data_IF_546674117972
#
_entry.id   IF_546674117972
#
_cell.length_a   1.000
_cell.length_b   1.000
_cell.length_c   1.000
_cell.angle_alpha   90.00
_cell.angle_beta   90.00
_cell.angle_gamma   90.00
#
_symmetry.space_group_name_H-M   'P 1'
#
loop_
_entity.id
_entity.type
_entity.pdbx_description
1 polymer ?
#
# COMPACT_ATOMS: atom_id res chain seq x y z
N UNK A 1 -8.53 8.96 -1.98
CA UNK A 1 -9.47 9.38 -0.52
C UNK A 1 -8.92 10.82 0.48
N UNK A 2 -8.87 11.87 0.83
CA UNK A 2 -8.32 12.46 1.62
C UNK A 2 -9.72 12.31 3.06
N UNK A 3 -8.42 11.97 4.11
CA UNK A 3 -8.46 12.45 5.40
C UNK A 3 -8.32 13.46 6.40
N UNK A 4 -9.18 13.66 7.54
CA UNK A 4 -8.30 14.80 8.85
C UNK A 4 -6.81 14.75 8.66
N UNK A 5 -6.13 13.25 8.62
CA UNK A 5 -4.31 13.55 8.73
C UNK A 5 -3.98 13.08 7.60
N UNK A 6 -4.39 12.10 6.90
CA UNK A 6 -3.81 11.33 5.71
C UNK A 6 -4.33 11.49 4.50
N UNK A 7 -4.06 11.74 3.36
CA UNK A 7 -4.53 11.80 1.84
C UNK A 7 -3.99 10.78 1.09
N UNK A 8 -4.86 9.52 1.37
CA UNK A 8 -5.13 7.55 0.99
C UNK A 8 -4.92 8.06 -0.74
N UNK A 9 -3.82 7.63 -1.23
CA UNK A 9 -3.81 7.25 -2.87
C UNK A 9 -3.94 5.65 -3.04
N UNK A 10 -4.21 5.28 -3.79
CA UNK A 10 -3.97 3.77 -4.58
C UNK A 10 -3.62 4.13 -6.22
N UNK A 11 -3.77 3.10 -7.26
CA UNK A 11 -3.40 3.11 -8.06
C UNK A 11 -4.30 1.81 -9.23
N UNK A 12 -4.04 2.45 -10.29
CA UNK A 12 -4.86 1.47 -11.13
C UNK A 12 -3.50 0.46 -12.16
N UNK A 13 -3.47 -0.64 -12.19
CA UNK A 13 -2.91 -1.25 -13.55
C UNK A 13 -3.61 -1.19 -14.89
N UNK A 14 -2.74 -0.92 -15.76
CA UNK A 14 -3.39 -0.51 -17.17
C UNK A 14 -4.38 -1.78 -17.28
N UNK A 15 -5.68 -1.68 -17.81
CA UNK A 15 -6.41 -2.73 -18.39
C UNK A 15 -7.83 -3.34 -17.23
N UNK A 16 -7.23 -2.93 -15.95
CA UNK A 16 -8.25 -3.34 -15.02
C UNK A 16 -9.01 -2.39 -14.13
N UNK A 17 -10.22 -2.76 -14.38
CA UNK A 17 -11.91 -1.62 -13.92
C UNK A 17 -11.54 -1.30 -12.33
N UNK A 18 -10.62 -2.13 -11.49
CA UNK A 18 -10.27 -1.90 -10.56
C UNK A 18 -9.07 -1.24 -9.49
N UNK A 19 -8.84 -0.09 -9.09
CA UNK A 19 -7.43 0.23 -8.57
C UNK A 19 -7.37 -1.07 -7.59
N UNK A 20 -6.29 -0.78 -6.91
CA UNK A 20 -5.34 -1.92 -6.35
C UNK A 20 -6.03 -2.18 -4.93
N UNK A 21 -6.24 -0.97 -4.05
CA UNK A 21 -6.87 -1.58 -3.04
C UNK A 21 -8.45 -1.58 -2.88
N UNK A 22 -9.21 -1.41 -4.04
CA UNK A 22 -10.40 -2.02 -4.31
C UNK A 22 -9.92 -3.43 -4.45
N UNK A 23 -9.49 -3.88 -5.60
CA UNK A 23 -9.24 -5.47 -5.39
C UNK A 23 -9.06 -6.06 -4.09
N UNK A 24 -8.31 -5.56 -3.23
CA UNK A 24 -7.91 -6.06 -1.96
C UNK A 24 -8.97 -5.88 -1.10
N UNK A 25 -9.65 -5.01 -0.86
CA UNK A 25 -11.56 -4.52 -0.55
C UNK A 25 -11.99 -5.95 -0.79
N UNK A 26 -12.40 -6.56 -2.07
CA UNK A 26 -13.15 -7.28 -2.27
C UNK A 26 -13.10 -8.39 -2.73
N UNK A 27 -11.19 -8.64 -2.42
CA UNK A 27 -11.59 -10.32 -2.10
C UNK A 27 -11.60 -10.24 -0.83
N UNK A 28 -10.90 -9.50 0.63
CA UNK A 28 -10.48 -9.90 1.96
C UNK A 28 -12.21 -9.68 2.69
N UNK A 29 -12.81 -8.62 2.53
CA UNK A 29 -13.99 -7.94 3.09
C UNK A 29 -15.13 -9.35 3.60
N UNK A 30 -15.26 -9.84 2.34
CA UNK A 30 -16.66 -10.89 2.44
C UNK A 30 -16.19 -12.06 2.77
N UNK A 31 -14.36 -12.69 3.05
CA UNK A 31 -13.86 -13.55 3.35
C UNK A 31 -13.76 -13.79 4.85
N UNK A 32 -14.75 -15.01 4.99
CA UNK A 32 -14.84 -15.40 6.74
C UNK A 32 -13.70 -16.06 7.06
N UNK A 33 -12.67 -16.58 5.86
CA UNK A 33 -11.40 -16.68 6.88
C UNK A 33 -10.00 -15.83 7.35
N UNK A 34 -11.19 -14.66 6.94
CA UNK A 34 -9.77 -13.40 6.73
C UNK A 34 -10.66 -12.49 7.62
N UNK A 35 -11.51 -12.53 8.37
CA UNK A 35 -12.42 -11.49 8.57
C UNK A 35 -11.37 -10.50 9.65
N UNK A 36 -11.20 -11.27 10.40
CA UNK A 36 -10.21 -10.61 11.77
C UNK A 36 -9.17 -9.53 11.42
N UNK A 37 -8.08 -10.31 10.27
CA UNK A 37 -6.89 -9.85 9.89
C UNK A 37 -7.82 -8.60 9.09
N UNK A 38 -8.54 -8.50 8.24
CA UNK A 38 -9.03 -7.82 6.94
C UNK A 38 -9.48 -6.37 8.03
N UNK A 39 -10.41 -6.88 8.92
CA UNK A 39 -10.91 -5.93 10.07
C UNK A 39 -9.53 -5.15 11.15
N UNK A 40 -8.98 -5.66 11.08
CA UNK A 40 -7.50 -5.16 11.65
C UNK A 40 -7.42 -4.40 10.98
N UNK A 41 -6.56 -4.39 9.55
CA UNK A 41 -5.93 -3.92 8.37
C UNK A 41 -6.85 -2.54 8.39
N UNK A 42 -8.17 -2.25 8.36
CA UNK A 42 -8.85 -0.90 8.17
C UNK A 42 -9.12 -0.65 9.27
N UNK A 43 -9.14 -1.08 10.30
CA UNK A 43 -9.18 -0.54 11.83
C UNK A 43 -8.07 0.57 11.73
N UNK A 44 -6.70 -0.17 11.71
CA UNK A 44 -5.59 0.92 11.61
C UNK A 44 -5.00 2.01 10.61
N UNK A 45 -5.93 1.46 9.28
CA UNK A 45 -5.80 2.57 8.12
C UNK A 45 -6.80 3.92 8.25
N UNK A 46 -8.36 3.46 9.26
CA UNK A 46 -9.08 4.16 9.23
C UNK A 46 -8.26 5.43 10.69
N UNK A 47 -7.54 4.34 11.35
CA UNK A 47 -7.01 5.48 12.78
C UNK A 47 -5.92 6.35 12.50
N UNK A 48 -5.08 5.77 11.32
CA UNK A 48 -4.20 6.65 11.46
C UNK A 48 -4.58 7.74 10.45
N UNK A 49 -6.05 7.63 9.37
CA UNK A 49 -6.52 8.58 8.82
C UNK A 49 -7.03 9.52 9.53
N UNK A 50 -7.87 8.85 10.60
CA UNK A 50 -8.49 10.18 11.46
C UNK A 50 -7.81 10.69 12.64
N UNK A 51 -6.62 10.14 12.73
CA UNK A 51 -6.76 10.16 14.95
C UNK A 51 -4.50 10.94 14.40
N UNK A 52 -4.27 9.91 14.07
CA UNK A 52 -2.35 10.19 14.49
C UNK A 52 -1.95 10.57 13.33
N UNK A 53 -2.07 10.29 11.91
CA UNK A 53 -1.27 9.92 11.07
C UNK A 53 -0.69 8.95 10.36
N UNK A 54 0.64 8.56 9.33
CA UNK A 54 0.97 7.86 9.07
C UNK A 54 2.32 7.31 10.00
N UNK A 55 2.29 7.43 11.42
CA UNK A 55 3.40 7.39 12.18
C UNK A 55 4.24 5.89 12.00
N UNK A 56 5.47 5.58 12.11
CA UNK A 56 6.42 4.44 11.35
C UNK A 56 6.23 3.33 11.89
N UNK A 57 5.65 3.28 12.89
CA UNK A 57 5.31 2.35 13.88
C UNK A 57 4.00 1.47 13.81
N UNK A 58 3.35 2.43 12.62
CA UNK A 58 2.08 1.72 12.36
C UNK A 58 2.48 0.79 11.10
N UNK A 59 3.76 0.63 10.56
CA UNK A 59 4.17 -0.30 9.64
C UNK A 59 4.89 -1.16 9.77
N UNK A 60 5.44 -2.33 9.16
CA UNK A 60 6.04 -3.07 8.67
C UNK A 60 7.12 -2.80 7.29
N UNK A 61 8.36 -2.63 7.53
CA UNK A 61 9.22 -2.34 6.61
C UNK A 61 9.78 -3.39 5.87
N UNK A 62 9.11 -3.52 4.42
CA UNK A 62 9.23 -4.13 3.56
C UNK A 62 10.51 -3.80 2.43
N UNK A 63 11.33 -3.54 2.59
CA UNK A 63 12.24 -2.98 1.90
C UNK A 63 11.75 -1.19 1.63
N UNK A 64 11.78 -0.61 -0.34
CA UNK A 64 11.23 0.41 -0.21
C UNK A 64 10.05 0.53 -0.34
N UNK A 65 8.97 -0.80 -0.06
CA UNK A 65 7.66 -0.59 0.39
C UNK A 65 7.02 -0.57 2.07
N UNK A 66 6.05 -0.56 2.19
CA UNK A 66 5.45 -0.87 3.62
C UNK A 66 4.53 -2.13 3.82
N UNK A 67 4.03 -2.27 4.49
CA UNK A 67 3.09 -3.58 4.97
C UNK A 67 2.39 -3.57 6.25
N UNK A 68 1.10 -2.92 5.85
CA UNK A 68 -0.39 -3.40 6.87
C UNK A 68 -0.55 -4.97 7.10
N UNK A 69 -0.86 -5.81 8.54
CA UNK A 69 -1.19 -4.24 9.77
C UNK A 69 0.11 -4.39 10.67
N UNK A 70 0.56 -3.88 11.02
CA UNK A 70 2.15 -3.32 12.05
C UNK A 70 2.38 -4.64 12.77
N UNK A 71 3.52 -4.64 12.93
CA UNK A 71 4.22 -5.80 13.75
C UNK A 71 3.57 -6.41 14.77
N UNK A 72 2.86 -5.63 15.79
CA UNK A 72 2.60 -6.05 17.00
C UNK A 72 1.36 -6.62 16.90
N UNK A 73 0.37 -6.28 15.87
CA UNK A 73 -0.67 -7.18 15.33
C UNK A 73 -0.46 -8.48 14.90
N UNK A 74 -1.58 -9.91 14.82
CA UNK A 74 -1.43 -10.69 14.62
C UNK A 74 -2.05 -10.66 13.10
N UNK A 75 -1.63 -11.93 12.38
CA UNK A 75 -2.42 -12.04 11.26
C UNK A 75 -1.71 -12.56 10.22
N UNK A 76 -2.14 -13.03 9.12
CA UNK A 76 -1.59 -13.67 8.09
C UNK A 76 -2.17 -12.89 6.63
N UNK A 77 -3.09 -12.28 6.78
CA UNK A 77 -3.34 -11.11 5.43
C UNK A 77 -2.60 -9.70 5.61
N UNK A 78 -1.41 -9.64 4.56
CA UNK A 78 -1.32 -8.23 4.44
C UNK A 78 -1.54 -7.43 3.28
N UNK A 79 -1.56 -6.08 3.55
CA UNK A 79 -1.98 -5.10 2.61
C UNK A 79 -0.56 -4.20 2.25
N UNK A 80 -0.17 -4.37 1.42
CA UNK A 80 1.30 -3.76 0.66
C UNK A 80 0.60 -2.04 0.16
N UNK A 81 1.68 -1.21 0.67
CA UNK A 81 1.84 0.60 0.70
C UNK A 81 3.21 1.07 0.73
N UNK A 82 2.62 2.14 0.32
CA UNK A 82 3.91 3.22 0.15
C UNK A 82 3.59 3.62 1.35
N UNK A 83 4.49 4.59 2.48
CA UNK A 83 4.91 5.48 3.23
C UNK A 83 5.25 7.12 2.65
N UNK A 84 4.94 7.46 2.23
CA UNK A 84 5.44 8.56 1.44
C UNK A 84 5.77 9.37 2.38
N UNK A 85 4.81 10.23 3.31
CA UNK A 85 5.09 10.65 4.36
C UNK A 85 3.93 10.51 5.76
N UNK A 86 4.31 11.20 6.82
CA UNK A 86 2.91 11.43 7.35
C UNK A 86 1.94 11.68 7.10
N UNK A 87 1.24 12.15 6.35
CA UNK A 87 0.29 12.87 5.35
C UNK A 87 -0.30 12.16 4.50
N UNK A 88 0.24 11.15 3.90
CA UNK A 88 0.19 10.57 2.58
C UNK A 88 0.91 9.12 2.34
N UNK A 89 -0.16 8.47 2.34
CA UNK A 89 0.09 7.14 2.02
C UNK A 89 -0.81 6.48 1.01
N UNK A 90 0.47 5.65 -0.14
CA UNK A 90 -0.24 5.10 -1.13
C UNK A 90 -0.72 3.42 -1.04
N UNK A 91 -2.27 3.30 -0.62
CA UNK A 91 -2.51 1.83 -0.32
C UNK A 91 -2.33 0.69 -1.70
N UNK A 92 -1.68 -0.18 -1.61
CA UNK A 92 -2.01 -1.49 -3.26
C UNK A 92 -2.56 -1.82 -2.45
N UNK A 93 -2.11 -3.57 -3.22
CA UNK A 93 -3.27 -4.81 -2.97
C UNK A 93 -2.59 -5.81 -2.08
N UNK A 94 -2.83 -6.39 -1.61
CA UNK A 94 -2.38 -7.49 -0.75
C UNK A 94 -2.58 -8.97 -1.03
N UNK A 95 -1.93 -9.92 -0.35
CA UNK A 95 -2.04 -11.51 -0.39
C UNK A 95 -2.09 -11.92 1.24
N UNK A 96 -2.09 -13.10 1.42
CA UNK A 96 -2.47 -14.26 2.87
C UNK A 96 -0.54 -14.69 3.03
N UNK A 97 0.05 -14.12 3.76
CA UNK A 97 1.22 -14.75 3.91
C UNK A 97 1.32 -16.44 4.62
N UNK A 98 2.02 -16.99 3.76
CA UNK A 98 1.95 -18.60 4.02
C UNK A 98 3.74 -19.04 4.88
N UNK A 99 4.44 -18.11 4.74
CA UNK A 99 5.86 -18.41 5.15
C UNK A 99 6.52 -16.98 6.15
N UNK A 100 7.28 -17.25 6.55
CA UNK A 100 8.15 -16.38 7.07
C UNK A 100 8.93 -15.10 6.13
N UNK A 101 8.85 -16.14 5.07
CA UNK A 101 9.94 -14.99 3.54
C UNK A 101 8.90 -14.78 2.80
N UNK A 102 8.88 -13.52 2.42
CA UNK A 102 7.76 -13.12 0.82
C UNK A 102 8.01 -13.86 -0.01
N UNK A 103 9.30 -14.06 -0.43
CA UNK A 103 9.77 -14.64 -1.61
C UNK A 103 9.05 -16.00 -1.45
N UNK A 104 9.03 -17.03 -0.29
CA UNK A 104 7.95 -18.26 -0.57
C UNK A 104 6.32 -18.07 -0.39
N UNK A 105 6.18 -16.99 -0.17
CA UNK A 105 4.29 -16.51 -0.20
C UNK A 105 4.02 -16.38 -1.60
N UNK A 106 3.28 -17.26 -2.33
CA UNK A 106 3.26 -17.04 -3.70
C UNK A 106 1.77 -15.48 -3.79
N UNK A 107 0.79 -15.87 -3.14
CA UNK A 107 0.37 -14.64 -3.18
C UNK A 107 0.04 -13.36 -2.50
N UNK A 108 1.53 -12.99 -2.08
CA UNK A 108 1.94 -11.84 -1.35
C UNK A 108 3.34 -11.39 -2.16
N UNK A 109 4.25 -12.00 -3.18
CA UNK A 109 5.26 -12.00 -4.38
C UNK A 109 4.82 -10.86 -5.04
N UNK A 110 3.95 -10.75 -5.73
CA UNK A 110 3.67 -9.80 -6.98
C UNK A 110 3.26 -8.45 -6.16
N UNK A 111 2.34 -8.46 -5.43
CA UNK A 111 2.18 -7.42 -4.10
C UNK A 111 3.54 -7.02 -3.89
N UNK A 112 3.78 -7.70 -3.50
CA UNK A 112 5.85 -7.37 -2.38
C UNK A 112 6.45 -6.29 -3.72
N UNK A 113 6.62 -7.06 -5.08
CA UNK A 113 7.84 -6.10 -5.97
C UNK A 113 7.00 -5.51 -6.61
N UNK A 114 5.67 -5.33 -6.94
CA UNK A 114 5.21 -4.13 -7.64
C UNK A 114 5.19 -2.81 -6.58
N UNK A 115 5.16 -3.00 -5.67
CA UNK A 115 4.29 -1.98 -4.57
C UNK A 115 6.22 -1.27 -4.29
N UNK A 116 7.46 -2.47 -4.17
CA UNK A 116 8.58 -1.78 -4.23
C UNK A 116 9.22 -1.29 -5.14
N UNK A 117 9.14 -1.50 -6.25
CA UNK A 117 9.32 -1.01 -7.30
C UNK A 117 8.74 0.65 -7.71
N UNK A 118 6.83 0.68 -7.41
CA UNK A 118 6.73 1.94 -7.30
C UNK A 118 6.74 2.71 -6.20
N UNK A 119 6.79 2.29 -5.34
CA UNK A 119 7.85 3.52 -3.91
C UNK A 119 9.16 3.64 -4.01
N UNK A 120 10.29 2.86 -4.74
CA UNK A 120 11.26 3.37 -5.19
C UNK A 120 10.83 4.41 -7.02
N UNK A 121 10.80 4.27 -7.82
CA UNK A 121 10.20 5.55 -8.93
C UNK A 121 9.40 6.99 -8.64
N UNK A 122 8.73 6.43 -6.79
CA UNK A 122 7.73 7.63 -6.62
C UNK A 122 8.94 8.58 -5.80
N UNK A 123 10.04 7.47 -5.23
CA UNK A 123 11.02 8.44 -4.30
C UNK A 123 11.82 8.72 -5.13
N UNK A 124 12.38 8.57 -6.56
CA UNK A 124 13.25 8.61 -7.72
C UNK A 124 12.61 10.60 -8.46
N UNK A 125 11.45 10.22 -8.61
CA UNK A 125 10.91 11.86 -8.84
C UNK A 125 10.22 12.08 -7.84
N UNK A 126 10.54 12.44 -6.92
CA UNK A 126 10.19 13.21 -5.85
C UNK A 126 11.60 13.88 -5.87
N UNK A 127 12.76 12.93 -5.75
CA UNK A 127 14.51 13.70 -5.81
C UNK A 127 14.39 14.38 -6.81
N UNK A 128 14.45 14.04 -8.27
CA UNK A 128 14.48 14.82 -9.50
C UNK A 128 13.12 16.12 -9.83
N UNK A 129 12.41 16.42 -8.61
CA UNK A 129 11.54 17.34 -8.45
C UNK A 129 10.04 17.38 -9.75
N UNK A 130 10.23 16.31 -10.45
CA UNK A 130 8.92 15.95 -11.47
C UNK A 130 7.78 15.30 -10.10
N UNK A 131 8.07 14.92 -9.07
CA UNK A 131 6.89 15.02 -8.01
C UNK A 131 6.90 15.75 -7.01
N UNK A 132 6.09 16.63 -6.67
CA UNK A 132 5.88 17.35 -5.23
C UNK A 132 4.66 17.33 -4.17
N UNK A 133 4.92 17.51 -3.08
CA UNK A 133 3.88 17.41 -2.24
C UNK A 133 3.44 18.88 -2.20
N UNK A 134 2.41 19.48 -2.15
CA UNK A 134 1.34 20.46 -2.11
C UNK A 134 0.38 20.45 -1.51
N UNK A 135 0.15 20.72 -0.26
CA UNK A 135 -1.07 20.45 0.68
C UNK A 135 -1.60 19.10 0.44
N UNK A 136 -0.73 18.58 0.79
CA UNK A 136 -0.77 16.68 1.64
C UNK A 136 -1.48 16.06 -0.24
N UNK A 137 -1.02 16.97 -0.54
CA UNK A 137 -1.31 16.07 -2.43
C UNK A 137 0.03 15.75 -3.33
N UNK A 138 -0.12 14.69 -4.02
CA UNK A 138 1.13 14.85 -4.66
C UNK A 138 0.63 15.48 -6.32
N UNK A 139 1.37 16.44 -6.38
CA UNK A 139 1.26 16.66 -7.82
C UNK A 139 2.31 16.96 -8.98
N UNK A 140 2.30 16.43 -9.93
CA UNK A 140 3.57 16.00 -11.25
C UNK A 140 2.69 15.52 -12.10
N UNK A 141 4.03 14.10 -12.79
CA UNK A 141 3.27 13.20 -13.35
C UNK A 141 2.91 11.61 -12.48
N UNK A 142 2.05 11.75 -12.52
CA UNK A 142 1.57 10.30 -11.47
C UNK A 142 1.24 8.83 -12.47
N UNK A 143 2.09 8.62 -13.63
CA UNK A 143 1.63 7.89 -14.69
C UNK A 143 3.06 6.91 -14.21
N UNK A 144 2.82 5.53 -14.04
CA UNK A 144 4.11 4.80 -13.72
C UNK A 144 4.39 4.03 -15.26
N UNK A 145 5.95 3.26 -15.44
CA UNK A 145 6.02 2.18 -16.11
C UNK A 145 6.91 1.12 -14.97
N UNK A 146 6.13 0.38 -14.77
CA UNK A 146 7.06 -0.44 -13.95
C UNK A 146 7.22 -2.13 -14.49
N UNK A 147 8.35 -2.62 -14.63
CA UNK A 147 8.65 -3.36 -15.46
C UNK A 147 8.82 -3.62 -16.93
N UNK A 148 9.48 -4.08 -17.50
CA UNK A 148 9.66 -3.93 -18.92
C UNK A 148 8.06 -5.02 -19.63
N UNK A 149 7.52 -4.04 -19.97
CA UNK A 149 6.21 -4.09 -20.53
C UNK A 149 7.04 -5.12 -22.40
N UNK A 150 7.03 -6.38 -22.18
CA UNK A 150 6.81 -7.42 -23.24
C UNK A 150 5.69 -6.94 -24.50
N UNK A 151 5.98 -6.57 -25.38
CA UNK A 151 4.88 -6.02 -26.87
C UNK A 151 4.93 -7.49 -26.75
#
# INVERSE_FOLDING_TARGET
>A
MRMNKITYYSFHIEGDDLCEVEKFVTRFNSSPAYKDDYENIMFVVKHMGKCTGAEEHYFRHEKAAEALPPPYRSGNVRLYCSRVNTGIVILGNGGVKTTQKVQQSEDCLFHFEFMNALSRHITERMMEGELRIVNRQLEGNLHFKIGDCYE
#
